data_IF_734196465560
#
_entry.id   IF_734196465560
#
_cell.length_a   1.000
_cell.length_b   1.000
_cell.length_c   1.000
_cell.angle_alpha   90.00
_cell.angle_beta   90.00
_cell.angle_gamma   90.00
#
_symmetry.space_group_name_H-M   'P 1'
#
loop_
_entity.id
_entity.type
_entity.pdbx_description
1 polymer ?
#
# COMPACT_ATOMS: atom_id res chain seq x y z
N UNK A 1 -6.63 -14.79 -28.68
CA UNK A 1 -5.85 -15.69 -28.18
C UNK A 1 -4.36 -15.05 -28.68
N UNK A 2 -3.55 -14.55 -27.89
CA UNK A 2 -2.25 -14.15 -28.24
C UNK A 2 -2.18 -15.02 -29.06
N UNK A 3 -0.66 -14.82 -30.25
CA UNK A 3 0.38 -15.64 -30.41
C UNK A 3 0.86 -16.49 -29.66
N UNK A 4 1.35 -17.69 -29.47
CA UNK A 4 1.79 -18.90 -29.11
C UNK A 4 1.22 -19.00 -27.58
N UNK A 5 0.17 -18.15 -27.32
CA UNK A 5 -0.50 -18.49 -26.07
C UNK A 5 -0.98 -20.43 -25.88
N UNK A 6 -1.49 -20.21 -26.92
CA UNK A 6 -2.33 -22.08 -27.09
C UNK A 6 -1.30 -22.44 -28.28
N UNK A 7 -1.17 -23.67 -28.14
CA UNK A 7 -0.24 -24.73 -28.95
C UNK A 7 -1.19 -24.99 -30.92
N UNK A 8 -2.37 -24.93 -30.39
CA UNK A 8 -3.50 -25.02 -31.29
C UNK A 8 -3.93 -23.55 -32.27
N UNK A 9 -2.98 -22.83 -31.86
CA UNK A 9 -2.96 -21.21 -32.56
C UNK A 9 -1.94 -20.50 -32.54
N UNK A 10 -0.70 -20.98 -32.79
CA UNK A 10 0.62 -20.28 -32.91
C UNK A 10 0.96 -18.99 -33.79
N UNK A 11 0.03 -18.72 -34.42
CA UNK A 11 -0.56 -17.11 -34.95
C UNK A 11 -1.83 -16.44 -34.20
N UNK A 12 -1.52 -16.86 -33.47
CA UNK A 12 -3.12 -16.27 -32.39
C UNK A 12 -4.26 -16.63 -33.22
N UNK A 13 -5.55 -16.08 -32.72
CA UNK A 13 -7.14 -15.88 -32.94
C UNK A 13 -7.54 -14.39 -32.96
N UNK A 14 -7.82 -14.02 -33.70
CA UNK A 14 -8.78 -12.87 -33.92
C UNK A 14 -10.16 -13.53 -33.73
N UNK A 15 -10.55 -13.10 -32.55
CA UNK A 15 -12.33 -13.17 -32.07
C UNK A 15 -12.97 -11.49 -31.79
N UNK A 16 -13.61 -11.52 -32.80
CA UNK A 16 -14.54 -10.67 -32.47
C UNK A 16 -16.11 -10.47 -31.99
N UNK A 17 -15.96 -12.15 -31.27
CA UNK A 17 -17.40 -12.41 -30.12
C UNK A 17 -17.51 -12.75 -28.79
N UNK A 18 -15.91 -12.79 -28.89
CA UNK A 18 -15.52 -13.31 -27.53
C UNK A 18 -14.54 -12.22 -26.45
N UNK A 19 -14.83 -12.01 -25.49
CA UNK A 19 -14.42 -11.11 -24.34
C UNK A 19 -13.18 -11.39 -23.73
N UNK A 20 -11.91 -11.37 -24.10
CA UNK A 20 -10.67 -11.38 -23.67
C UNK A 20 -11.31 -11.30 -21.49
N UNK A 21 -9.82 -12.05 -20.63
CA UNK A 21 -10.19 -11.59 -19.38
C UNK A 21 -10.38 -10.37 -18.62
N UNK A 22 -9.49 -9.37 -19.98
CA UNK A 22 -9.36 -8.15 -19.46
C UNK A 22 -11.45 -7.32 -19.52
N UNK A 23 -11.80 -7.75 -20.91
CA UNK A 23 -13.16 -6.92 -20.81
C UNK A 23 -14.17 -7.87 -20.45
N UNK A 24 -13.72 -8.61 -20.46
CA UNK A 24 -14.95 -10.17 -19.28
C UNK A 24 -15.47 -9.37 -17.73
N UNK A 25 -13.99 -9.11 -17.48
CA UNK A 25 -14.41 -8.22 -16.19
C UNK A 25 -14.69 -6.90 -15.91
N UNK A 26 -14.56 -6.18 -17.30
CA UNK A 26 -15.35 -4.68 -16.81
C UNK A 26 -16.48 -4.96 -17.21
N UNK A 27 -17.03 -5.75 -18.30
CA UNK A 27 -18.62 -5.98 -18.45
C UNK A 27 -19.14 -6.78 -16.89
N UNK A 28 -18.89 -7.37 -16.60
CA UNK A 28 -19.06 -8.17 -14.93
C UNK A 28 -19.14 -6.97 -14.00
N UNK A 29 -18.15 -6.26 -14.20
CA UNK A 29 -18.15 -5.08 -13.11
C UNK A 29 -19.32 -4.00 -13.28
N UNK A 30 -19.52 -3.89 -14.47
CA UNK A 30 -20.55 -3.19 -15.14
C UNK A 30 -22.03 -3.74 -14.86
N UNK A 31 -22.39 -4.85 -14.89
CA UNK A 31 -23.50 -6.09 -14.54
C UNK A 31 -23.86 -5.66 -13.17
N UNK A 32 -22.33 -6.17 -12.12
CA UNK A 32 -22.77 -6.17 -11.18
C UNK A 32 -23.84 -4.91 -10.22
N UNK A 33 -22.90 -3.59 -10.85
CA UNK A 33 -23.49 -2.61 -10.36
C UNK A 33 -24.72 -2.70 -10.69
N UNK A 34 -24.89 -2.35 -11.90
CA UNK A 34 -26.37 -2.67 -12.36
C UNK A 34 -27.26 -3.25 -11.74
N UNK A 35 -26.67 -4.75 -11.54
CA UNK A 35 -27.81 -5.51 -10.59
C UNK A 35 -27.97 -4.87 -8.78
N UNK A 36 -26.93 -4.31 -8.36
CA UNK A 36 -26.85 -3.91 -7.36
C UNK A 36 -27.95 -2.24 -7.01
N UNK A 37 -28.00 -1.28 -8.28
CA UNK A 37 -28.46 -0.79 -8.19
C UNK A 37 -30.41 -1.24 -8.56
N UNK A 38 -30.39 -1.79 -9.31
CA UNK A 38 -31.56 -2.40 -9.74
C UNK A 38 -32.30 -3.60 -8.92
N UNK A 39 -31.71 -4.02 -8.00
CA UNK A 39 -32.37 -5.22 -6.95
C UNK A 39 -31.73 -4.55 -5.62
N UNK A 40 -31.56 -3.73 -4.71
CA UNK A 40 -31.20 -2.66 -3.78
C UNK A 40 -31.18 -4.16 -2.68
N UNK A 41 -31.63 -5.44 -2.81
CA UNK A 41 -31.40 -6.53 -1.67
C UNK A 41 -30.36 -7.47 -1.78
N UNK A 42 -29.95 -7.42 -3.03
CA UNK A 42 -28.51 -7.92 -3.74
C UNK A 42 -27.17 -6.71 -3.65
N UNK A 43 -27.52 -5.43 -3.22
CA UNK A 43 -26.43 -5.12 -3.40
C UNK A 43 -25.55 -5.25 -2.20
N UNK A 44 -25.91 -5.59 -0.86
CA UNK A 44 -25.49 -6.52 0.37
C UNK A 44 -24.50 -7.15 0.14
N UNK A 45 -24.87 -8.04 -0.77
CA UNK A 45 -23.76 -9.32 -1.57
C UNK A 45 -22.91 -8.80 -2.79
N UNK A 46 -22.60 -7.71 -3.13
CA UNK A 46 -21.77 -7.08 -4.15
C UNK A 46 -20.86 -6.62 -3.37
N UNK A 47 -19.03 -7.60 -3.73
CA UNK A 47 -18.18 -7.42 -3.15
C UNK A 47 -17.45 -6.49 -4.13
N UNK A 48 -16.74 -5.32 -4.23
CA UNK A 48 -16.28 -4.49 -5.24
C UNK A 48 -14.40 -4.80 -4.34
N UNK A 49 -14.43 -5.15 -3.16
CA UNK A 49 -13.06 -5.56 -3.31
C UNK A 49 -13.02 -7.01 -2.88
N UNK A 50 -11.64 -7.31 -2.89
CA UNK A 50 -11.49 -8.74 -2.64
C UNK A 50 -11.45 -9.65 -1.11
N UNK A 51 -10.94 -8.58 -0.24
CA UNK A 51 -10.45 -8.31 1.06
C UNK A 51 -11.34 -6.86 1.49
N UNK A 52 -11.68 -7.00 2.80
CA UNK A 52 -12.28 -5.95 3.96
C UNK A 52 -11.67 -6.25 5.17
N UNK A 53 -11.01 -5.22 5.67
CA UNK A 53 -10.19 -5.04 6.97
C UNK A 53 -11.31 -4.29 7.87
N UNK A 54 -11.82 -4.62 8.85
CA UNK A 54 -12.48 -4.10 9.89
C UNK A 54 -12.27 -4.26 11.32
N UNK A 55 -12.10 -3.39 11.96
CA UNK A 55 -11.84 -3.95 13.39
C UNK A 55 -13.04 -4.64 14.11
N UNK A 56 -14.05 -3.74 13.89
CA UNK A 56 -15.63 -3.72 14.29
C UNK A 56 -16.12 -5.61 14.00
N UNK A 57 -15.22 -6.04 12.91
CA UNK A 57 -15.88 -8.08 12.70
C UNK A 57 -16.84 -7.82 11.52
N UNK A 58 -16.94 -6.53 10.99
CA UNK A 58 -17.39 -6.30 9.97
C UNK A 58 -17.04 -6.92 8.16
N UNK A 59 -15.40 -7.00 8.43
CA UNK A 59 -14.56 -7.43 7.43
C UNK A 59 -14.63 -8.88 7.76
N UNK A 60 -13.43 -9.21 6.61
CA UNK A 60 -12.94 -10.54 6.15
C UNK A 60 -11.86 -10.76 7.16
N UNK A 61 -11.02 -9.48 7.91
CA UNK A 61 -10.17 -9.58 9.07
C UNK A 61 -10.24 -8.90 9.52
N UNK A 62 -9.48 -8.48 10.64
CA UNK A 62 -9.50 -7.29 11.63
C UNK A 62 -7.74 -6.87 11.59
N UNK A 63 -7.11 -7.26 11.28
CA UNK A 63 -5.98 -6.39 10.96
C UNK A 63 -5.47 -6.29 9.36
N UNK A 64 -4.70 -5.37 9.07
CA UNK A 64 -4.36 -5.80 8.19
C UNK A 64 -3.12 -6.46 7.72
N UNK A 65 -2.48 -6.57 8.50
CA UNK A 65 -1.50 -7.99 8.19
C UNK A 65 -1.86 -8.96 7.98
N UNK A 66 -2.90 -9.40 8.98
CA UNK A 66 -3.86 -10.97 8.30
C UNK A 66 -4.43 -10.88 6.74
N UNK A 67 -4.81 -9.44 6.00
CA UNK A 67 -5.35 -9.74 4.98
C UNK A 67 -3.99 -9.34 3.67
N UNK A 68 -2.88 -8.82 4.35
CA UNK A 68 -1.66 -9.01 3.11
C UNK A 68 -1.47 -10.71 3.12
N UNK A 69 -1.48 -11.78 4.35
CA UNK A 69 -1.07 -12.53 4.35
C UNK A 69 -1.98 -13.32 3.60
N UNK A 70 -3.05 -13.11 3.55
CA UNK A 70 -4.28 -13.85 2.92
C UNK A 70 -4.44 -13.78 1.36
N UNK A 71 -3.34 -13.55 0.99
CA UNK A 71 -3.14 -12.64 -0.49
C UNK A 71 -2.12 -13.82 -1.18
N UNK A 72 -2.29 -14.62 -1.93
CA UNK A 72 -1.50 -15.45 -2.65
C UNK A 72 0.10 -15.27 -3.05
N UNK A 73 0.93 -16.12 -2.85
CA UNK A 73 2.64 -15.08 -3.25
C UNK A 73 2.28 -14.89 -4.77
N UNK A 74 3.32 -14.40 -5.40
CA UNK A 74 3.42 -14.58 -6.83
C UNK A 74 2.45 -14.24 -8.05
N UNK A 75 1.16 -13.49 -7.11
CA UNK A 75 0.16 -13.48 -7.90
C UNK A 75 -0.16 -12.76 -9.52
N UNK A 76 0.47 -12.92 -10.14
CA UNK A 76 0.84 -12.06 -11.69
C UNK A 76 -0.46 -11.54 -12.68
N UNK A 77 -1.62 -12.17 -12.08
CA UNK A 77 -2.36 -12.22 -13.97
C UNK A 77 -3.76 -11.10 -13.32
N UNK A 78 -3.79 -11.03 -12.15
CA UNK A 78 -4.83 -10.26 -11.12
C UNK A 78 -4.34 -9.12 -10.29
N UNK A 79 -4.82 -7.99 -10.21
CA UNK A 79 -4.37 -7.27 -8.94
C UNK A 79 -5.31 -7.63 -7.68
N UNK A 80 -4.74 -7.35 -6.29
CA UNK A 80 -5.83 -8.22 -5.57
C UNK A 80 -6.33 -6.81 -4.82
N UNK A 81 -7.15 -6.90 -4.57
CA UNK A 81 -7.71 -5.04 -3.87
C UNK A 81 -8.32 -5.80 -2.23
N UNK A 82 -7.84 -4.66 -1.26
CA UNK A 82 -7.89 -5.14 -0.06
C UNK A 82 -8.65 -3.04 0.24
N UNK A 83 -9.95 -3.35 0.87
CA UNK A 83 -10.53 -2.42 1.85
C UNK A 83 -10.34 -2.19 2.63
N UNK A 84 -9.44 -1.22 3.48
CA UNK A 84 -9.03 -1.08 5.29
C UNK A 84 -10.26 -0.08 5.45
N UNK A 85 -10.98 -0.58 6.44
CA UNK A 85 -11.96 0.47 6.90
C UNK A 85 -11.21 1.85 8.02
N UNK A 86 -12.15 2.81 8.28
CA UNK A 86 -12.14 3.35 9.15
C UNK A 86 -11.71 2.92 10.38
N UNK A 87 -10.29 3.17 11.01
CA UNK A 87 -10.13 2.35 12.31
C UNK A 87 -8.48 2.98 12.27
N UNK A 88 -7.78 3.08 13.64
CA UNK A 88 -6.23 2.89 13.77
C UNK A 88 -5.72 1.55 14.40
N UNK A 89 -5.10 0.98 13.43
CA UNK A 89 -4.57 -0.40 13.29
C UNK A 89 -3.25 0.13 14.07
N UNK A 90 -3.31 -0.44 15.45
CA UNK A 90 -1.78 -0.50 15.59
C UNK A 90 -1.05 -1.87 15.39
N UNK A 91 -0.31 -2.03 14.35
CA UNK A 91 0.37 -3.11 14.14
C UNK A 91 1.47 -2.36 13.28
N UNK A 92 2.39 -3.38 13.47
CA UNK A 92 3.80 -2.77 12.33
C UNK A 92 3.18 -3.82 11.44
N UNK A 93 2.88 -3.15 10.18
CA UNK A 93 2.82 -4.14 8.72
C UNK A 93 3.98 -4.39 8.01
N UNK A 94 4.18 -5.53 7.75
CA UNK A 94 4.84 -5.87 6.59
C UNK A 94 4.64 -6.51 5.28
N UNK A 95 5.16 -6.12 4.08
CA UNK A 95 4.26 -6.35 3.14
C UNK A 95 5.42 -7.03 1.86
N UNK A 96 5.86 -8.31 2.21
CA UNK A 96 6.43 -9.24 1.63
C UNK A 96 6.72 -9.16 0.28
N UNK A 97 7.87 -8.78 -0.39
CA UNK A 97 8.30 -9.00 -1.93
C UNK A 97 7.40 -10.13 -2.51
N UNK A 98 6.85 -11.17 -2.48
CA UNK A 98 6.07 -11.79 -2.84
C UNK A 98 4.61 -11.71 -3.04
N UNK A 99 4.18 -10.80 -2.39
CA UNK A 99 2.70 -10.52 -2.36
C UNK A 99 2.79 -8.97 -3.51
N UNK A 100 3.10 -9.32 -4.16
CA UNK A 100 2.70 -8.73 -5.61
C UNK A 100 1.35 -8.21 -6.18
N UNK A 101 1.44 -6.63 -6.77
CA UNK A 101 -0.04 -6.47 -7.48
C UNK A 101 -0.95 -6.70 -6.48
N UNK A 102 -0.90 -5.95 -5.27
CA UNK A 102 -1.74 -5.48 -4.55
C UNK A 102 -2.29 -3.72 -4.16
N UNK A 103 -3.65 -3.75 -4.20
CA UNK A 103 -4.45 -2.15 -3.87
C UNK A 103 -4.82 -2.05 -2.72
N UNK A 104 -4.38 -1.40 -1.40
CA UNK A 104 -4.57 -1.00 -0.74
C UNK A 104 -5.54 0.14 -0.06
N UNK A 105 -6.98 0.25 -0.15
CA UNK A 105 -7.62 1.03 -0.53
C UNK A 105 -8.12 1.69 0.94
N UNK A 106 -7.92 2.78 1.72
CA UNK A 106 -8.29 3.11 3.27
C UNK A 106 -9.82 4.14 2.88
N UNK A 107 -10.67 3.57 3.33
CA UNK A 107 -11.77 4.77 4.09
C UNK A 107 -11.38 5.42 4.66
N UNK A 108 -11.70 6.53 4.52
CA UNK A 108 -11.38 8.47 5.07
C UNK A 108 -11.19 7.71 6.66
N UNK A 109 -9.87 7.68 7.47
CA UNK A 109 -9.49 8.15 9.22
C UNK A 109 -8.96 6.20 9.05
N UNK A 110 -8.47 5.72 8.20
CA UNK A 110 -8.24 4.21 8.11
C UNK A 110 -6.11 4.56 8.38
N UNK A 111 -6.01 4.27 9.30
CA UNK A 111 -4.34 4.54 10.41
C UNK A 111 -3.96 3.51 10.16
N UNK A 112 -2.74 3.12 10.32
CA UNK A 112 -1.93 2.54 10.22
C UNK A 112 -0.58 2.84 10.99
N UNK A 113 -0.55 2.72 12.20
CA UNK A 113 0.43 3.29 12.97
C UNK A 113 1.25 2.17 14.07
N UNK A 114 2.70 2.63 14.27
CA UNK A 114 3.39 1.73 15.59
C UNK A 114 4.32 2.51 16.01
N UNK A 115 5.46 2.08 17.61
CA UNK A 115 5.55 3.04 17.99
C UNK A 115 7.63 2.73 18.15
N UNK A 116 7.60 2.25 17.43
CA UNK A 116 8.85 1.49 17.43
C UNK A 116 10.39 2.74 16.64
N UNK A 117 11.47 3.03 17.59
CA UNK A 117 12.28 4.19 17.14
C UNK A 117 13.41 3.25 17.14
N UNK A 118 14.80 4.01 16.81
CA UNK A 118 16.42 3.47 16.40
C UNK A 118 17.00 3.34 17.60
N UNK A 119 16.90 3.99 19.03
CA UNK A 119 17.21 3.56 20.00
C UNK A 119 16.75 2.33 20.77
N UNK A 120 15.22 1.94 20.45
CA UNK A 120 14.36 1.24 21.26
C UNK A 120 14.75 -0.50 20.80
N UNK A 121 15.24 -0.92 22.02
CA UNK A 121 15.71 -2.07 21.91
C UNK A 121 14.73 -3.68 21.77
N UNK A 122 15.48 -4.54 20.49
CA UNK A 122 14.59 -5.95 20.36
C UNK A 122 15.06 -6.42 21.75
N UNK A 123 14.27 -7.73 21.29
CA UNK A 123 14.42 -8.84 22.72
C UNK A 123 15.53 -9.12 22.98
N UNK A 124 16.87 -9.38 22.19
CA UNK A 124 18.26 -9.48 22.14
C UNK A 124 18.87 -8.26 22.94
N UNK A 125 18.40 -6.80 23.19
CA UNK A 125 19.08 -5.83 24.24
C UNK A 125 19.86 -5.17 22.48
N UNK A 126 19.67 -5.20 21.47
CA UNK A 126 20.26 -4.73 20.36
C UNK A 126 19.00 -3.79 19.84
N UNK A 127 19.50 -2.26 19.69
CA UNK A 127 19.36 -1.24 19.00
C UNK A 127 18.64 -1.54 17.92
N UNK A 128 16.65 -1.26 17.67
CA UNK A 128 16.59 -1.62 15.93
C UNK A 128 16.89 -0.93 15.08
N UNK A 129 17.89 0.29 15.23
CA UNK A 129 18.20 1.37 14.34
C UNK A 129 17.23 1.70 13.21
N UNK A 130 18.03 2.90 12.93
CA UNK A 130 16.30 3.68 11.55
C UNK A 130 15.81 2.30 10.79
N UNK A 131 16.30 1.62 9.81
CA UNK A 131 15.63 0.37 9.37
C UNK A 131 14.66 -0.22 9.90
N UNK A 132 15.33 -0.85 11.28
CA UNK A 132 13.99 -1.38 12.05
C UNK A 132 13.47 -0.80 12.84
N UNK A 133 12.72 0.69 12.71
CA UNK A 133 11.88 1.22 13.31
C UNK A 133 10.97 1.58 12.60
N UNK A 134 10.59 1.26 11.67
CA UNK A 134 9.20 1.47 10.82
C UNK A 134 8.22 0.83 11.26
N UNK A 135 6.59 1.88 11.07
CA UNK A 135 5.92 0.72 11.03
C UNK A 135 5.25 0.18 10.29
N UNK A 136 5.25 0.53 8.81
CA UNK A 136 5.30 -0.21 7.83
C UNK A 136 6.04 -0.59 6.88
N UNK A 137 6.48 -1.76 6.27
CA UNK A 137 7.84 -1.79 5.36
C UNK A 137 6.45 -2.72 4.19
N UNK A 138 7.08 -1.70 3.24
CA UNK A 138 6.67 -2.32 1.38
C UNK A 138 7.79 -2.76 0.67
N UNK A 139 8.23 -4.29 0.58
CA UNK A 139 9.06 -4.90 -0.18
C UNK A 139 8.15 -5.23 -1.95
N UNK A 140 6.81 -5.20 -2.01
CA UNK A 140 6.46 -5.56 -2.47
C UNK A 140 5.91 -5.05 -3.92
N UNK A 141 6.36 -5.28 -5.43
CA UNK A 141 6.71 -4.61 -6.74
C UNK A 141 5.09 -4.35 -7.02
N UNK A 142 4.96 -3.16 -7.45
CA UNK A 142 3.44 -3.03 -8.13
C UNK A 142 2.44 -2.78 -7.37
N UNK A 143 2.81 -2.29 -6.04
CA UNK A 143 1.92 -1.49 -4.74
C UNK A 143 1.06 -0.35 -4.76
N UNK A 144 0.46 -0.61 -4.98
CA UNK A 144 -0.64 0.77 -5.18
C UNK A 144 -1.72 0.94 -3.59
N UNK A 145 -1.41 2.69 -3.08
CA UNK A 145 -1.98 2.36 -2.06
C UNK A 145 -3.01 3.58 -1.86
N UNK A 146 -3.86 4.01 -1.35
CA UNK A 146 -5.12 5.14 -1.54
C UNK A 146 -5.30 5.54 -0.09
N UNK A 147 -5.57 6.70 0.18
CA UNK A 147 -6.53 7.06 1.28
C UNK A 147 -6.18 6.38 2.80
N UNK A 148 -4.42 6.13 2.64
CA UNK A 148 -4.14 5.60 4.04
C UNK A 148 -3.74 6.42 4.77
N UNK A 149 -3.08 6.44 6.06
CA UNK A 149 -2.47 7.34 6.73
C UNK A 149 -1.54 5.98 7.26
N UNK A 150 -0.14 6.58 7.16
CA UNK A 150 1.02 5.59 8.27
C UNK A 150 1.52 6.79 9.02
N UNK A 151 1.49 6.44 10.08
CA UNK A 151 1.99 6.97 11.37
C UNK A 151 3.17 6.34 12.35
N UNK A 152 4.26 7.15 12.96
CA UNK A 152 5.32 6.70 13.45
C UNK A 152 4.99 7.73 15.01
N UNK A 153 4.10 6.57 16.29
CA UNK A 153 3.84 7.48 17.32
C UNK A 153 4.86 7.34 18.52
N UNK A 154 5.87 7.10 18.05
CA UNK A 154 7.03 6.84 19.14
C UNK A 154 7.30 8.60 19.46
N UNK A 155 6.84 9.81 18.99
CA UNK A 155 7.32 10.79 19.14
C UNK A 155 8.79 11.61 18.73
N UNK A 156 9.38 12.72 19.17
CA UNK A 156 10.36 12.97 18.63
C UNK A 156 11.77 12.68 19.73
N UNK A 157 11.91 11.15 19.42
CA UNK A 157 12.44 10.29 20.01
C UNK A 157 14.34 10.06 19.04
N UNK A 158 13.82 10.83 18.36
CA UNK A 158 15.57 10.57 16.83
C UNK A 158 14.79 9.51 16.21
N UNK A 159 15.52 8.93 15.35
CA UNK A 159 14.94 8.47 13.43
C UNK A 159 13.79 7.31 13.93
N UNK A 160 12.90 7.52 13.27
CA UNK A 160 11.71 7.15 13.53
C UNK A 160 10.66 6.73 12.59
N UNK A 161 10.74 5.57 11.58
CA UNK A 161 10.32 6.05 10.15
C UNK A 161 8.96 5.22 10.45
N UNK A 162 8.02 6.02 9.79
CA UNK A 162 6.63 6.04 9.42
C UNK A 162 6.09 4.62 8.55
N UNK A 163 6.75 4.88 7.10
CA UNK A 163 6.90 4.11 5.84
C UNK A 163 8.28 3.69 5.61
N UNK A 164 8.81 2.56 5.33
CA UNK A 164 10.15 2.21 4.64
C UNK A 164 9.33 1.70 2.96
N UNK A 165 9.87 2.58 1.99
CA UNK A 165 9.59 1.56 1.35
C UNK A 165 10.30 1.47 -0.04
N UNK A 166 10.44 -0.19 -0.30
CA UNK A 166 11.67 -0.43 -1.14
C UNK A 166 11.11 -1.08 -2.28
N UNK A 167 9.37 -1.30 -2.68
CA UNK A 167 9.54 -1.25 -3.78
C UNK A 167 9.38 -1.05 -5.11
N UNK A 168 9.54 -1.44 -6.31
CA UNK A 168 9.76 -1.38 -7.58
C UNK A 168 8.18 -0.96 -7.95
N UNK A 169 8.01 0.24 -8.44
CA UNK A 169 6.93 0.84 -8.89
C UNK A 169 5.39 0.64 -7.71
N UNK A 170 5.77 1.45 -6.52
CA UNK A 170 4.95 2.10 -5.75
C UNK A 170 4.37 2.69 -6.30
N UNK A 171 2.95 2.82 -5.78
CA UNK A 171 2.25 4.04 -5.97
C UNK A 171 1.03 4.24 -4.93
N UNK A 172 1.80 6.17 -4.30
CA UNK A 172 0.68 6.16 -2.94
C UNK A 172 -0.12 7.53 -3.48
N UNK A 173 -1.45 7.65 -3.54
CA UNK A 173 -2.30 8.48 -3.72
C UNK A 173 -3.00 9.02 -2.51
N UNK A 174 -3.38 10.05 -2.29
CA UNK A 174 -4.08 10.78 -1.06
C UNK A 174 -3.84 10.39 0.36
N UNK A 175 -2.25 9.72 0.46
CA UNK A 175 -2.02 9.30 1.74
C UNK A 175 -1.58 10.33 2.55
N UNK A 176 -1.20 10.34 3.74
CA UNK A 176 -0.22 11.01 4.75
C UNK A 176 0.85 9.91 5.22
N UNK A 177 1.62 10.44 5.81
CA UNK A 177 2.88 10.12 5.94
C UNK A 177 3.34 11.17 7.39
N UNK A 178 3.17 10.33 8.51
CA UNK A 178 3.36 11.11 9.89
C UNK A 178 4.22 11.04 10.61
N UNK A 179 5.23 11.60 11.00
CA UNK A 179 6.13 11.35 11.84
C UNK A 179 7.00 12.49 12.57
N UNK A 180 8.38 12.69 12.64
CA UNK A 180 9.11 13.60 13.27
C UNK A 180 10.55 12.62 12.63
N UNK A 181 11.50 12.90 13.18
CA UNK A 181 13.03 12.41 12.35
C UNK A 181 12.19 11.13 11.54
N UNK A 182 12.94 11.52 10.20
CA UNK A 182 13.19 10.37 9.51
C UNK A 182 11.78 9.54 8.96
N UNK A 183 10.62 10.11 8.92
CA UNK A 183 9.35 9.77 8.99
C UNK A 183 8.99 9.11 7.65
N UNK A 184 9.50 9.18 6.37
CA UNK A 184 9.17 9.02 4.84
C UNK A 184 10.28 8.42 4.52
N UNK A 185 11.05 6.86 4.38
CA UNK A 185 12.14 6.32 3.68
C UNK A 185 11.89 5.20 2.64
N UNK A 186 12.15 6.42 1.35
CA UNK A 186 12.34 5.96 0.24
C UNK A 186 13.63 4.87 -0.57
N UNK A 187 13.47 3.86 0.13
CA UNK A 187 14.95 3.11 0.13
C UNK A 187 14.65 2.59 -1.43
N UNK A 188 16.49 1.95 -2.31
CA UNK A 188 16.54 1.00 -2.76
C UNK A 188 17.37 1.91 -4.58
N UNK A 189 18.33 1.31 -4.87
CA UNK A 189 18.85 1.54 -6.32
C UNK A 189 18.13 1.16 -7.11
N UNK A 190 17.69 2.31 -7.69
CA UNK A 190 16.85 2.14 -9.25
C UNK A 190 15.49 1.54 -8.84
N UNK A 191 14.97 1.67 -7.73
CA UNK A 191 13.37 1.34 -7.15
C UNK A 191 12.74 2.65 -7.64
N UNK A 192 11.82 2.71 -7.95
CA UNK A 192 11.10 3.68 -8.59
C UNK A 192 9.44 4.26 -8.06
N UNK A 193 9.16 5.33 -7.43
CA UNK A 193 7.98 5.28 -6.34
C UNK A 193 7.58 6.46 -7.04
N UNK A 194 6.17 6.91 -6.76
CA UNK A 194 5.04 8.21 -7.21
C UNK A 194 4.62 8.03 -5.74
N UNK A 195 4.48 9.21 -5.80
CA UNK A 195 3.33 9.75 -4.55
C UNK A 195 2.65 11.23 -5.28
N UNK A 196 1.45 11.13 -5.13
CA UNK A 196 0.30 11.80 -5.95
C UNK A 196 -0.68 12.27 -4.48
N UNK A 197 -1.17 13.49 -4.14
CA UNK A 197 -1.66 14.31 -3.57
C UNK A 197 -1.28 13.97 -2.08
N UNK A 198 0.07 13.71 -1.89
CA UNK A 198 0.13 12.79 -0.37
C UNK A 198 0.69 14.02 0.51
N UNK A 199 0.62 14.08 1.99
CA UNK A 199 0.80 14.87 2.91
C UNK A 199 2.06 14.02 3.40
N UNK A 200 2.97 14.85 3.85
CA UNK A 200 3.83 14.36 5.01
C UNK A 200 4.41 15.15 5.26
N UNK A 201 4.97 15.15 6.78
CA UNK A 201 5.18 15.65 7.91
C UNK A 201 6.26 15.31 8.23
N UNK A 202 7.19 16.25 9.24
CA UNK A 202 8.15 15.85 9.98
C UNK A 202 9.22 16.57 10.64
N UNK A 203 10.10 16.48 11.02
CA UNK A 203 10.86 17.20 11.66
C UNK A 203 12.40 17.46 11.13
N UNK A 204 13.38 16.67 10.85
CA UNK A 204 14.78 16.60 10.27
C UNK A 204 14.69 15.07 9.12
N UNK A 205 15.09 15.22 8.14
CA UNK A 205 15.32 14.01 7.08
C UNK A 205 14.33 12.86 6.76
N UNK A 206 13.17 13.84 6.99
CA UNK A 206 12.06 13.27 7.19
C UNK A 206 11.09 12.55 5.44
N UNK A 207 12.31 12.93 4.97
CA UNK A 207 12.16 12.32 3.43
C UNK A 207 13.58 11.35 3.07
N UNK A 208 13.70 10.43 3.14
CA UNK A 208 15.23 9.92 2.91
C UNK A 208 15.27 8.77 2.09
N UNK A 209 16.50 8.58 1.86
CA UNK A 209 16.79 7.15 0.90
C UNK A 209 17.51 7.81 -0.40
N UNK A 210 17.41 6.48 -1.56
CA UNK A 210 18.06 6.73 -2.56
C UNK A 210 17.31 5.96 -3.51
N UNK A 211 16.07 5.96 -3.41
CA UNK A 211 15.22 5.86 -5.18
C UNK A 211 14.92 6.75 -5.42
N UNK A 212 14.39 6.53 -6.85
CA UNK A 212 13.77 7.32 -7.65
C UNK A 212 12.15 7.86 -7.66
N UNK A 213 12.11 8.42 -6.61
CA UNK A 213 11.12 9.16 -5.83
C UNK A 213 10.66 10.31 -6.81
N UNK A 214 9.09 10.45 -7.22
CA UNK A 214 8.47 11.41 -7.66
C UNK A 214 7.14 11.85 -6.62
N UNK A 215 7.19 13.45 -6.40
CA UNK A 215 6.43 13.21 -5.40
C UNK A 215 5.39 14.43 -6.42
N UNK A 216 4.15 14.45 -6.67
CA UNK A 216 3.26 15.06 -7.39
C UNK A 216 2.45 16.12 -6.55
N UNK A 217 2.15 17.15 -6.37
CA UNK A 217 1.06 17.90 -5.82
C UNK A 217 1.00 17.25 -4.16
N UNK A 218 2.10 17.25 -4.08
CA UNK A 218 1.93 16.32 -2.62
C UNK A 218 2.33 17.78 -1.30
N UNK A 219 2.09 17.60 -0.44
CA UNK A 219 2.31 18.84 0.87
C UNK A 219 3.48 18.06 2.01
N UNK A 220 4.20 18.96 1.80
CA UNK A 220 5.63 18.61 2.80
C UNK A 220 5.56 19.65 3.89
N UNK A 221 5.66 19.19 5.00
CA UNK A 221 5.11 20.31 6.40
C UNK A 221 6.05 19.76 7.12
N UNK A 222 7.19 20.92 7.27
CA UNK A 222 8.14 20.90 8.57
C UNK A 222 7.52 21.54 9.56
N UNK A 223 7.85 20.29 10.64
CA UNK A 223 6.88 20.80 12.10
C UNK A 223 8.37 21.31 12.96
N UNK A 224 9.21 21.94 12.36
CA UNK A 224 10.51 22.76 13.03
C UNK A 224 11.67 23.00 11.63
N UNK A 225 12.42 23.89 12.41
CA UNK A 225 13.93 23.86 11.38
C UNK A 225 14.61 22.23 11.16
N UNK A 226 14.73 22.49 10.25
CA UNK A 226 16.09 21.22 9.87
C UNK A 226 15.88 21.62 8.20
N UNK A 227 16.79 19.95 7.94
CA UNK A 227 17.06 19.41 6.52
C UNK A 227 15.36 18.71 6.39
N UNK A 228 14.46 18.94 5.52
CA UNK A 228 13.51 18.10 4.81
C UNK A 228 14.07 16.77 4.30
N UNK A 229 14.94 17.00 3.70
CA UNK A 229 15.32 15.64 2.77
C UNK A 229 17.02 15.07 2.87
N UNK A 230 17.24 13.70 3.47
CA UNK A 230 18.66 13.63 3.49
C UNK A 230 18.73 12.15 2.06
N UNK A 231 18.81 12.99 0.80
CA UNK A 231 19.23 11.97 -0.67
C UNK A 231 20.49 10.87 0.02
N UNK A 232 21.08 9.52 -0.04
CA UNK A 232 22.23 9.25 0.05
C UNK A 232 22.48 8.70 -1.45
#
# INVERSE_FOLDING_TARGET
>A
VEPNQVPAFPKGREDNTHLNIYGARVIAGITVDAIAKEVPELAKYVRHYDFVVAQDGSGDFFTVQEAINAVPDFRKNVRTTILVRKGVYKEKLIVPESKINISLIGQEGAVISYDDYANKQNVFGENKGTSGSSSCYIYAPDFYVENITFENTSGPVGQAVACFVSADRAYFKNCRFLGFQDTLYTYGKGVRQYYEDCYIEGTVDFIFGWSTAVFNRCHIHSKRDGYVTAPS
#
